data_IF_422658185828
#
_entry.id   IF_422658185828
#
_cell.length_a   1.000
_cell.length_b   1.000
_cell.length_c   1.000
_cell.angle_alpha   90.00
_cell.angle_beta   90.00
_cell.angle_gamma   90.00
#
_symmetry.space_group_name_H-M   'P 1'
#
loop_
_entity.id
_entity.type
_entity.pdbx_description
1 polymer ?
#
# COMPACT_ATOMS: atom_id res chain seq x y z
N UNK A 1 5.90 -2.44 4.73
CA UNK A 1 5.31 -3.88 4.86
C UNK A 1 3.86 -3.76 4.00
N UNK A 2 3.97 -5.37 2.91
CA UNK A 2 2.69 -5.36 2.37
C UNK A 2 1.82 -5.88 3.15
N UNK A 3 0.08 -5.88 2.86
CA UNK A 3 -0.74 -6.39 3.48
C UNK A 3 -0.61 -7.91 3.94
N UNK A 4 -0.15 -8.59 2.81
CA UNK A 4 0.01 -10.15 3.13
C UNK A 4 1.27 -10.39 3.12
N UNK A 5 2.18 -9.69 3.92
CA UNK A 5 3.65 -10.01 4.22
C UNK A 5 3.77 -10.64 5.33
N UNK A 6 4.54 -11.20 5.61
CA UNK A 6 5.59 -12.07 7.00
C UNK A 6 5.25 -10.86 8.30
N UNK A 7 5.89 -9.87 8.15
CA UNK A 7 6.07 -8.67 9.04
C UNK A 7 4.93 -8.29 9.45
N UNK A 8 3.51 -8.85 8.89
CA UNK A 8 2.34 -8.59 9.24
C UNK A 8 1.34 -9.45 9.75
N UNK A 9 2.05 -11.14 10.29
CA UNK A 9 1.22 -11.94 10.71
C UNK A 9 1.41 -11.86 12.37
N UNK A 10 0.54 -11.85 13.28
CA UNK A 10 -1.00 -12.15 12.14
C UNK A 10 -1.34 -10.43 12.23
N UNK A 11 -2.31 -10.43 10.67
CA UNK A 11 -2.36 -8.86 10.78
C UNK A 11 -3.31 -8.58 12.16
N UNK A 12 -3.68 -7.35 12.27
CA UNK A 12 -4.60 -6.59 12.43
C UNK A 12 -6.04 -6.27 11.70
N UNK A 13 -6.90 -7.12 12.99
CA UNK A 13 -8.64 -7.37 12.93
C UNK A 13 -9.15 -6.46 13.24
N UNK A 14 -10.38 -6.09 12.41
CA UNK A 14 -11.63 -5.21 13.36
C UNK A 14 -12.11 -6.28 14.35
N UNK A 15 -12.66 -5.95 14.86
CA UNK A 15 -13.77 -6.88 16.20
C UNK A 15 -14.61 -6.91 15.34
N UNK A 16 -15.28 -7.90 15.05
CA UNK A 16 -16.19 -8.58 14.23
C UNK A 16 -17.94 -7.73 14.62
N UNK A 17 -18.15 -7.15 13.79
CA UNK A 17 -19.77 -6.61 13.68
C UNK A 17 -19.57 -4.92 14.27
N UNK A 18 -18.36 -4.66 13.99
CA UNK A 18 -17.79 -3.02 14.51
C UNK A 18 -17.29 -2.78 13.17
N UNK A 19 -17.23 -1.05 13.39
CA UNK A 19 -16.94 -0.46 12.06
C UNK A 19 -17.85 -0.90 10.89
N UNK A 20 -18.84 -1.33 10.92
CA UNK A 20 -19.41 -1.68 9.66
C UNK A 20 -19.81 -0.35 8.77
N UNK A 21 -20.46 0.22 9.34
CA UNK A 21 -20.89 1.90 8.65
C UNK A 21 -19.41 2.57 7.89
N UNK A 22 -18.30 2.54 8.57
CA UNK A 22 -17.45 3.31 8.40
C UNK A 22 -17.04 2.48 7.13
N UNK A 23 -16.94 0.85 7.28
CA UNK A 23 -16.04 0.31 6.14
C UNK A 23 -16.96 0.64 5.03
N UNK A 24 -18.53 0.68 5.29
CA UNK A 24 -19.27 0.75 3.70
C UNK A 24 -19.03 2.14 3.06
N UNK A 25 -19.06 3.24 3.78
CA UNK A 25 -18.34 4.75 3.52
C UNK A 25 -17.25 4.79 2.66
N UNK A 26 -16.14 3.97 3.35
CA UNK A 26 -14.71 4.12 2.75
C UNK A 26 -15.02 3.05 1.28
N UNK A 27 -15.84 2.34 1.52
CA UNK A 27 -15.60 0.88 -0.45
C UNK A 27 -16.67 1.73 -0.94
N UNK A 28 -17.70 2.51 -0.52
CA UNK A 28 -18.55 3.65 -1.38
C UNK A 28 -18.08 4.50 -2.41
N UNK A 29 -16.64 5.50 -0.97
CA UNK A 29 -15.42 6.03 -1.40
C UNK A 29 -14.63 5.77 -3.01
N UNK A 30 -14.17 4.26 -2.34
CA UNK A 30 -13.62 3.79 -3.46
C UNK A 30 -14.44 3.33 -4.54
N UNK A 31 -15.30 3.29 -4.73
CA UNK A 31 -16.39 2.59 -6.22
C UNK A 31 -16.62 3.84 -6.63
N UNK A 32 -16.49 5.05 -6.00
CA UNK A 32 -16.84 6.27 -7.28
C UNK A 32 -15.59 6.50 -7.44
N UNK A 33 -14.67 6.46 -6.78
CA UNK A 33 -13.44 6.82 -7.72
C UNK A 33 -12.76 7.88 -7.92
N UNK A 34 -13.06 9.61 -7.30
CA UNK A 34 -13.26 10.68 -7.79
C UNK A 34 -11.81 11.19 -7.07
N UNK A 35 -12.16 11.02 -6.12
CA UNK A 35 -10.99 11.27 -5.07
C UNK A 35 -9.50 10.53 -4.79
N UNK A 36 -8.57 11.06 -4.38
CA UNK A 36 -6.97 10.34 -4.43
C UNK A 36 -6.12 10.31 -2.97
N UNK A 37 -7.53 10.60 -2.64
CA UNK A 37 -6.72 10.38 -0.92
C UNK A 37 -7.89 10.61 0.19
N UNK A 38 -8.07 9.24 0.94
CA UNK A 38 -8.69 9.29 2.09
C UNK A 38 -8.10 9.54 3.42
N UNK A 39 -8.56 10.56 4.52
CA UNK A 39 -7.60 10.55 5.67
C UNK A 39 -8.61 10.19 6.49
N UNK A 40 -7.85 8.73 7.44
CA UNK A 40 -8.75 8.22 8.58
C UNK A 40 -7.82 8.56 9.50
N UNK A 41 -8.90 9.43 10.72
CA UNK A 41 -7.99 10.16 12.04
C UNK A 41 -9.15 9.08 13.15
N UNK A 42 -8.35 9.62 14.49
CA UNK A 42 -8.90 9.24 15.73
C UNK A 42 -7.89 8.99 16.36
N UNK A 43 -8.59 8.69 18.18
CA UNK A 43 -7.68 8.78 19.35
C UNK A 43 -7.10 7.52 19.21
N UNK A 44 -5.63 7.41 19.53
CA UNK A 44 -4.68 6.15 19.57
C UNK A 44 -5.46 4.64 20.18
N UNK A 45 -5.07 3.74 19.77
CA UNK A 45 -6.00 2.15 20.00
C UNK A 45 -7.55 1.84 18.97
N UNK A 46 -7.71 3.39 18.59
CA UNK A 46 -9.49 3.03 17.84
C UNK A 46 -9.44 2.18 16.94
N UNK A 47 -8.22 0.91 16.61
CA UNK A 47 -8.54 0.54 15.36
C UNK A 47 -8.02 0.78 13.90
N UNK A 48 -7.95 2.09 13.56
CA UNK A 48 -7.24 2.67 12.41
C UNK A 48 -6.45 1.81 11.46
N UNK A 49 -5.35 1.07 12.00
CA UNK A 49 -4.30 0.25 10.87
C UNK A 49 -5.21 -1.44 10.72
N UNK A 50 -6.25 -1.50 11.66
CA UNK A 50 -7.22 -2.34 11.28
C UNK A 50 -8.01 -2.16 10.16
N UNK A 51 -8.76 -1.11 10.15
CA UNK A 51 -9.74 -0.59 9.07
C UNK A 51 -8.93 -0.36 7.90
N UNK A 52 -7.21 0.14 8.12
CA UNK A 52 -6.54 -0.19 6.78
C UNK A 52 -6.31 -1.51 6.35
N UNK A 53 -6.18 -2.47 7.12
CA UNK A 53 -5.69 -3.90 7.04
C UNK A 53 -7.07 -4.39 6.19
N UNK A 54 -8.07 -4.12 6.47
CA UNK A 54 -9.30 -4.30 6.01
C UNK A 54 -9.52 -3.95 4.79
N UNK A 55 -9.71 -3.15 4.51
CA UNK A 55 -9.42 -2.36 3.14
C UNK A 55 -8.52 -3.05 2.01
N UNK A 56 -7.40 -3.05 2.63
CA UNK A 56 -6.37 -3.60 2.05
C UNK A 56 -6.32 -5.37 1.15
N UNK A 57 -6.97 -6.11 2.23
CA UNK A 57 -7.38 -7.24 2.13
C UNK A 57 -8.82 -7.54 1.30
N UNK A 58 -9.70 -6.70 1.39
CA UNK A 58 -11.13 -6.84 0.34
C UNK A 58 -10.90 -5.90 -1.14
N UNK A 59 -9.76 -5.29 -1.16
CA UNK A 59 -9.28 -4.80 -2.56
C UNK A 59 -8.37 -5.81 -3.39
N UNK A 60 -7.38 -6.15 -2.48
CA UNK A 60 -6.97 -7.76 -3.14
C UNK A 60 -7.63 -8.50 -3.14
N UNK A 61 -8.79 -9.05 -2.76
CA UNK A 61 -9.56 -10.02 -3.15
C UNK A 61 -10.45 -9.62 -4.52
N UNK A 62 -10.71 -8.45 -4.72
CA UNK A 62 -11.18 -7.73 -5.61
C UNK A 62 -10.42 -7.87 -6.66
N UNK A 63 -9.30 -7.84 -6.53
CA UNK A 63 -8.25 -7.40 -7.82
C UNK A 63 -8.30 -6.06 -8.02
N UNK A 64 -8.76 -5.20 -7.26
CA UNK A 64 -8.84 -3.64 -7.99
C UNK A 64 -7.56 -3.06 -6.62
N UNK A 65 -7.12 -3.80 -5.86
CA UNK A 65 -5.68 -3.24 -5.20
C UNK A 65 -4.07 -3.32 -5.78
N UNK A 66 -3.92 -1.89 -6.62
CA UNK A 66 -2.80 -1.45 -7.32
C UNK A 66 -1.15 -2.11 -6.33
N UNK A 67 -1.24 -1.42 -5.23
CA UNK A 67 -0.31 -2.04 -3.86
C UNK A 67 -0.57 -1.88 -2.45
N UNK A 68 0.13 -1.97 -1.72
CA UNK A 68 0.02 -1.76 -0.22
C UNK A 68 1.29 -1.32 0.37
N UNK A 69 1.13 -0.64 1.14
CA UNK A 69 2.44 -0.66 2.35
C UNK A 69 1.99 0.35 3.62
N UNK A 70 2.79 -0.48 4.77
CA UNK A 70 2.08 -0.08 6.30
C UNK A 70 3.72 -0.07 6.47
N UNK A 71 3.53 1.46 7.14
CA UNK A 71 4.97 1.86 7.94
C UNK A 71 4.58 0.87 9.56
N UNK A 72 5.90 0.07 10.02
CA UNK A 72 5.58 -0.37 10.71
C UNK A 72 7.17 0.82 12.09
N UNK A 73 6.49 1.31 13.25
CA UNK A 73 7.56 2.17 14.28
C UNK A 73 7.59 0.86 15.21
N UNK A 74 9.02 0.42 15.22
CA UNK A 74 9.99 -0.12 16.10
C UNK A 74 10.96 -0.98 15.83
N UNK A 75 11.49 -0.91 14.63
CA UNK A 75 12.37 -1.49 13.97
C UNK A 75 13.41 -0.50 13.25
N UNK A 76 14.61 -0.45 13.58
CA UNK A 76 15.63 0.45 12.72
C UNK A 76 15.88 0.15 11.28
N UNK A 77 14.98 1.20 10.52
CA UNK A 77 15.16 1.07 9.36
C UNK A 77 13.41 1.04 8.51
N UNK A 78 12.88 0.91 9.45
CA UNK A 78 11.58 0.66 8.95
C UNK A 78 10.58 1.64 9.12
N UNK A 79 10.88 2.55 9.98
CA UNK A 79 10.34 4.07 10.25
C UNK A 79 10.55 5.10 8.21
N UNK A 80 11.54 4.27 7.81
CA UNK A 80 12.07 5.11 6.52
C UNK A 80 11.16 4.80 5.56
N UNK A 81 10.84 5.99 4.84
CA UNK A 81 10.42 5.62 3.45
C UNK A 81 10.84 4.88 1.87
N UNK A 82 12.60 4.82 2.44
CA UNK A 82 13.37 4.51 1.34
C UNK A 82 12.54 3.17 0.68
N UNK A 83 11.82 2.15 0.86
CA UNK A 83 11.19 1.08 0.90
C UNK A 83 10.24 1.27 0.16
N UNK A 84 9.01 2.14 0.19
CA UNK A 84 7.77 2.76 -0.26
C UNK A 84 7.91 2.89 -1.34
N UNK A 85 8.69 3.31 -2.33
CA UNK A 85 8.42 3.15 -3.84
C UNK A 85 9.03 1.56 -3.99
N UNK A 86 9.97 1.20 -3.88
CA UNK A 86 10.59 0.18 -4.30
C UNK A 86 9.34 -1.16 -4.33
N UNK A 87 8.78 -1.61 -3.11
CA UNK A 87 7.80 -2.04 -2.97
C UNK A 87 6.41 -1.72 -3.90
N UNK A 88 6.18 -0.67 -3.74
CA UNK A 88 4.95 -0.18 -4.38
C UNK A 88 5.14 -0.64 -6.08
N UNK A 89 6.42 -0.24 -6.89
CA UNK A 89 6.63 -0.65 -7.79
C UNK A 89 7.06 -2.27 -8.03
N UNK A 90 7.44 -2.89 -7.41
CA UNK A 90 7.62 -4.29 -7.63
C UNK A 90 5.79 -5.41 -7.49
N UNK A 91 5.13 -4.25 -6.58
CA UNK A 91 4.00 -4.68 -6.31
C UNK A 91 2.99 -4.47 -7.86
N UNK A 92 3.21 -3.56 -8.30
CA UNK A 92 2.49 -3.13 -9.88
C UNK A 92 3.06 -3.67 -10.66
N UNK A 93 4.77 -3.88 -10.99
CA UNK A 93 5.30 -5.37 -11.59
C UNK A 93 4.43 -6.28 -11.95
N UNK A 94 4.51 -7.07 -10.78
CA UNK A 94 3.47 -8.16 -10.48
C UNK A 94 2.14 -8.45 -10.79
N UNK A 95 1.52 -7.50 -10.47
CA UNK A 95 -0.03 -7.38 -10.81
C UNK A 95 -0.50 -6.53 -12.22
N UNK A 96 0.55 -5.94 -12.92
CA UNK A 96 0.62 -5.10 -14.52
C UNK A 96 1.17 -5.78 -15.05
N UNK A 97 0.99 -6.95 -15.57
CA UNK A 97 1.61 -7.04 -16.79
C UNK A 97 2.36 -6.41 -17.74
N UNK A 98 1.82 -5.40 -18.45
CA UNK A 98 2.11 -4.49 -19.18
C UNK A 98 3.01 -3.72 -18.59
N UNK A 99 3.04 -2.91 -17.21
CA UNK A 99 3.93 -2.24 -16.57
C UNK A 99 5.24 -3.23 -16.50
N UNK A 100 5.61 -4.53 -16.32
CA UNK A 100 6.73 -5.46 -15.97
C UNK A 100 7.96 -5.05 -17.04
N UNK A 101 7.42 -5.28 -18.02
CA UNK A 101 8.74 -4.49 -19.42
C UNK A 101 9.28 -3.27 -19.17
N UNK A 102 8.36 -2.63 -18.52
CA UNK A 102 8.72 -0.68 -18.62
C UNK A 102 9.45 -0.99 -17.47
N UNK A 103 9.36 -1.28 -16.23
CA UNK A 103 9.71 -1.46 -15.24
C UNK A 103 11.02 -2.31 -14.86
N UNK A 104 10.85 -3.47 -15.69
CA UNK A 104 12.06 -4.23 -15.53
C UNK A 104 13.06 -3.90 -16.45
N UNK A 105 12.98 -2.96 -17.67
CA UNK A 105 14.18 -1.96 -18.42
C UNK A 105 14.67 -1.31 -17.86
N UNK A 106 14.23 -0.49 -16.96
CA UNK A 106 14.32 0.79 -15.58
C UNK A 106 16.08 0.25 -14.97
N UNK A 107 14.99 -0.98 -14.28
CA UNK A 107 15.96 -0.84 -13.47
C UNK A 107 17.11 -2.01 -13.63
N UNK A 108 17.07 -3.04 -15.04
CA UNK A 108 17.99 -3.08 -15.39
C UNK A 108 19.24 -2.19 -16.23
N UNK A 109 18.58 -1.31 -16.68
CA UNK A 109 19.39 0.03 -17.20
C UNK A 109 20.28 0.40 -15.83
N UNK A 110 19.54 0.82 -14.64
CA UNK A 110 20.12 1.76 -13.08
C UNK A 110 19.23 1.38 -12.16
N UNK A 111 20.26 0.49 -11.21
CA UNK A 111 19.74 -0.12 -9.84
C UNK A 111 19.67 0.67 -9.25
N UNK A 112 20.79 1.76 -9.41
CA UNK A 112 20.46 2.84 -8.54
C UNK A 112 18.98 3.76 -8.19
N UNK A 113 18.42 3.55 -9.02
CA UNK A 113 17.08 4.18 -8.92
C UNK A 113 16.13 4.23 -8.15
N UNK A 114 16.36 2.57 -7.71
CA UNK A 114 15.98 1.85 -6.46
C UNK A 114 16.22 2.84 -5.28
N UNK A 115 17.28 3.70 -4.89
CA UNK A 115 17.72 4.07 -4.17
C UNK A 115 17.88 6.04 -4.09
N UNK A 116 17.27 5.90 -5.02
CA UNK A 116 16.86 7.71 -5.23
C UNK A 116 16.29 8.50 -4.22
N UNK A 117 16.04 9.59 -4.01
CA UNK A 117 15.26 10.43 -3.43
C UNK A 117 13.46 9.83 -4.04
N UNK A 118 12.35 9.73 -3.26
CA UNK A 118 11.49 9.47 -3.24
C UNK A 118 10.91 9.90 -4.77
N UNK A 119 10.71 11.38 -4.63
CA UNK A 119 10.18 12.19 -6.01
C UNK A 119 11.09 11.70 -7.50
N UNK A 120 12.37 11.03 -7.42
CA UNK A 120 13.02 10.27 -8.36
C UNK A 120 12.42 9.47 -8.92
N UNK A 121 12.31 8.64 -7.76
CA UNK A 121 11.75 7.13 -7.64
C UNK A 121 10.11 7.13 -8.90
N UNK A 122 9.31 8.12 -7.88
CA UNK A 122 7.85 8.20 -8.73
C UNK A 122 8.16 9.16 -10.19
N UNK A 123 9.10 9.58 -10.47
CA UNK A 123 9.40 10.07 -12.15
C UNK A 123 9.32 8.99 -13.11
N UNK A 124 10.40 8.01 -12.18
CA UNK A 124 11.08 7.10 -13.49
C UNK A 124 10.36 6.03 -13.16
N UNK A 125 9.53 5.65 -12.27
CA UNK A 125 8.96 4.26 -11.86
C UNK A 125 7.60 4.28 -12.11
N UNK A 126 6.84 5.24 -11.92
CA UNK A 126 5.22 5.54 -11.94
C UNK A 126 5.09 5.97 -12.85
N UNK A 127 5.07 7.48 -13.04
CA UNK A 127 4.83 8.18 -13.54
C UNK A 127 5.79 8.27 -15.33
#
# INVERSE_FOLDING_TARGET
ASHDSQARHPPPRCVPGTRLDTLKEIFDWIALGNEQILWISGPAGTGKTAIAQKIAEACAKNSTLAGSFFFYQGATGRDSAEHLIPSIVHQLAMRMPHQRGQIGGIVENDLSVLHKPLRLQIQRLIL
#
